data_IF_637134702005
#
_entry.id   IF_637134702005
#
_cell.length_a   1.000
_cell.length_b   1.000
_cell.length_c   1.000
_cell.angle_alpha   90.00
_cell.angle_beta   90.00
_cell.angle_gamma   90.00
#
_symmetry.space_group_name_H-M   'P 1'
#
loop_
_entity.id
_entity.type
_entity.pdbx_description
1 polymer ?
#
# COMPACT_ATOMS: atom_id res chain seq x y z
N UNK A 1 -6.84 16.50 8.68
CA UNK A 1 -6.11 16.57 8.86
C UNK A 1 -4.92 17.47 7.88
N UNK A 2 -4.96 16.96 6.02
CA UNK A 2 -3.78 17.26 5.41
C UNK A 2 -4.17 19.09 5.01
N UNK A 3 -5.57 19.56 5.26
CA UNK A 3 -5.45 21.02 5.34
C UNK A 3 -4.65 21.82 6.38
N UNK A 4 -5.19 21.50 7.81
CA UNK A 4 -4.14 21.87 8.79
C UNK A 4 -2.79 21.81 8.54
N UNK A 5 -2.51 20.53 7.93
CA UNK A 5 -0.97 20.45 8.56
C UNK A 5 -0.27 20.94 6.83
N UNK A 6 -0.93 21.51 6.25
CA UNK A 6 0.05 22.37 4.69
C UNK A 6 -0.32 23.96 4.99
N UNK A 7 -1.72 24.35 5.65
CA UNK A 7 -1.69 25.37 5.98
C UNK A 7 -1.71 26.22 7.56
N UNK A 8 -1.08 25.83 8.42
CA UNK A 8 -0.62 25.87 10.07
C UNK A 8 0.70 26.63 9.52
N UNK A 9 1.34 26.88 10.76
CA UNK A 9 2.28 27.61 11.05
C UNK A 9 3.63 26.84 10.69
N UNK A 10 3.24 25.50 11.10
CA UNK A 10 4.46 24.18 10.44
C UNK A 10 4.59 24.26 9.07
N UNK A 11 4.05 24.27 8.85
CA UNK A 11 3.95 24.04 6.75
C UNK A 11 5.18 23.60 6.06
N UNK A 12 5.80 24.79 6.03
CA UNK A 12 7.48 23.98 5.94
C UNK A 12 8.25 23.05 6.58
N UNK A 13 8.24 23.18 8.02
CA UNK A 13 8.71 22.05 8.71
C UNK A 13 7.66 20.39 7.48
N UNK A 14 6.86 20.81 8.01
CA UNK A 14 5.73 19.27 7.19
C UNK A 14 6.30 18.74 5.83
N UNK A 15 6.16 20.39 4.95
CA UNK A 15 6.71 20.00 3.59
C UNK A 15 8.20 19.25 3.96
N UNK A 16 9.11 19.89 3.75
CA UNK A 16 10.60 19.62 4.16
C UNK A 16 10.30 17.52 5.01
N UNK A 17 9.76 17.58 5.40
CA UNK A 17 9.68 15.91 6.06
C UNK A 17 9.16 15.34 5.34
N UNK A 18 7.92 15.79 4.75
CA UNK A 18 7.30 15.27 3.75
C UNK A 18 8.44 14.50 2.34
N UNK A 19 9.09 15.20 1.86
CA UNK A 19 9.97 15.51 0.86
C UNK A 19 11.05 14.56 1.25
N UNK A 20 12.06 14.16 2.32
CA UNK A 20 12.34 13.45 2.87
C UNK A 20 12.26 11.72 3.08
N UNK A 21 10.66 11.89 3.32
CA UNK A 21 10.31 10.71 3.59
C UNK A 21 9.68 10.11 2.02
N UNK A 22 9.62 10.88 1.20
CA UNK A 22 9.58 10.76 -0.57
C UNK A 22 10.47 10.16 -0.71
N UNK A 23 11.61 10.92 -0.69
CA UNK A 23 13.12 10.25 -1.10
C UNK A 23 13.40 8.72 -0.59
N UNK A 24 13.27 8.88 0.94
CA UNK A 24 13.39 7.50 1.07
C UNK A 24 12.12 6.55 0.88
N UNK A 25 10.96 6.67 0.48
CA UNK A 25 10.18 5.42 -0.45
C UNK A 25 10.58 4.94 -1.67
N UNK A 26 11.34 6.34 -2.09
CA UNK A 26 11.34 6.15 -3.64
C UNK A 26 12.97 5.16 -3.72
N UNK A 27 13.89 5.59 -2.73
CA UNK A 27 15.36 4.89 -2.57
C UNK A 27 15.68 4.02 -2.24
N UNK A 28 14.61 3.41 -0.98
CA UNK A 28 14.64 2.13 0.25
C UNK A 28 13.75 1.13 -0.24
N UNK A 29 13.88 0.07 -1.25
CA UNK A 29 13.08 -0.06 -1.45
C UNK A 29 12.71 -2.16 -0.57
N UNK A 30 11.68 -2.27 -0.35
CA UNK A 30 11.88 -3.70 0.52
C UNK A 30 11.22 -4.94 -0.28
N UNK A 31 10.94 -4.59 -1.75
CA UNK A 31 10.70 -5.73 -2.57
C UNK A 31 11.04 -7.12 -2.36
N UNK A 32 12.83 -6.64 -2.78
CA UNK A 32 13.53 -7.55 -2.75
C UNK A 32 13.76 -8.50 -1.60
N UNK A 33 13.07 -8.57 -0.56
CA UNK A 33 13.50 -8.99 0.91
C UNK A 33 11.95 -9.80 1.17
N UNK A 34 10.70 -9.79 0.66
CA UNK A 34 9.67 -10.10 1.21
C UNK A 34 9.96 -11.80 1.41
N UNK A 35 10.92 -12.22 0.45
CA UNK A 35 11.12 -13.95 0.35
C UNK A 35 11.39 -14.17 1.61
N UNK A 36 12.35 -13.20 2.38
CA UNK A 36 12.95 -13.27 3.59
C UNK A 36 12.47 -12.72 5.39
N UNK A 37 10.99 -12.60 4.69
CA UNK A 37 10.33 -12.92 6.22
C UNK A 37 9.94 -14.04 6.53
N UNK A 38 9.76 -14.59 8.11
CA UNK A 38 10.08 -15.34 8.76
C UNK A 38 8.49 -16.06 9.44
N UNK A 39 7.74 -14.70 9.52
CA UNK A 39 6.66 -14.65 10.34
C UNK A 39 5.51 -14.73 9.00
N UNK A 40 4.23 -15.68 9.82
CA UNK A 40 2.66 -15.67 9.01
C UNK A 40 2.52 -14.22 8.69
N UNK A 41 2.01 -13.81 7.14
CA UNK A 41 2.27 -12.34 6.84
C UNK A 41 0.28 -12.46 5.85
N UNK A 42 -0.02 -11.54 6.38
CA UNK A 42 -1.42 -11.05 5.92
C UNK A 42 -1.22 -10.05 4.73
N UNK A 43 -1.95 -10.35 3.94
CA UNK A 43 -2.44 -9.53 2.79
C UNK A 43 -3.90 -8.72 2.85
N UNK A 44 -4.07 -7.85 2.80
CA UNK A 44 -5.01 -7.08 2.98
C UNK A 44 -5.39 -6.54 1.62
N UNK A 45 -5.81 -6.58 0.32
CA UNK A 45 -5.98 -5.44 -0.48
C UNK A 45 -6.85 -5.01 -1.15
N UNK A 46 -7.14 -3.79 -1.67
CA UNK A 46 -8.12 -2.95 -2.27
C UNK A 46 -8.01 -3.43 -4.06
N UNK A 47 -8.60 -4.12 -4.57
CA UNK A 47 -7.68 -4.77 -6.46
C UNK A 47 -7.83 -3.11 -6.94
N UNK A 48 -8.93 -2.16 -6.91
CA UNK A 48 -8.99 -1.12 -7.40
C UNK A 48 -8.11 -0.04 -7.07
N UNK A 49 -6.81 -0.22 -6.03
CA UNK A 49 -6.02 0.44 -6.17
C UNK A 49 -4.99 0.79 -7.00
N UNK A 50 -4.47 2.30 -7.20
CA UNK A 50 -3.96 2.63 -8.50
C UNK A 50 -2.60 3.13 -8.06
N UNK A 51 -2.17 3.01 -6.93
CA UNK A 51 -0.98 3.81 -6.28
C UNK A 51 0.10 3.55 -6.53
N UNK A 52 0.58 4.25 -7.16
CA UNK A 52 2.46 4.50 -7.88
C UNK A 52 3.30 5.65 -7.87
N UNK A 53 4.66 5.63 -6.58
CA UNK A 53 4.81 6.78 -6.69
C UNK A 53 5.51 7.55 -8.08
N UNK A 54 5.88 8.95 -8.47
CA UNK A 54 5.67 9.07 -9.40
C UNK A 54 4.96 9.14 -10.25
N UNK A 55 3.87 8.11 -10.00
CA UNK A 55 2.62 7.80 -11.45
C UNK A 55 2.37 9.12 -12.29
N UNK A 56 2.29 10.19 -11.78
CA UNK A 56 1.84 11.84 -12.77
C UNK A 56 2.41 12.10 -13.37
N UNK A 57 3.78 11.75 -12.74
CA UNK A 57 5.20 12.84 -14.06
C UNK A 57 5.58 11.15 -14.70
N UNK A 58 5.49 10.15 -14.47
CA UNK A 58 5.91 9.22 -15.38
C UNK A 58 5.12 9.04 -17.49
N UNK A 59 6.23 8.80 -17.95
CA UNK A 59 5.72 8.72 -19.23
C UNK A 59 4.25 7.58 -19.24
N UNK A 60 3.45 8.07 -20.49
CA UNK A 60 1.93 7.29 -20.65
C UNK A 60 2.74 5.39 -20.57
N UNK A 61 3.51 5.03 -21.62
CA UNK A 61 3.95 3.71 -21.51
C UNK A 61 4.32 3.50 -20.37
N UNK A 62 5.14 4.14 -19.16
CA UNK A 62 5.34 3.63 -17.88
C UNK A 62 3.82 3.68 -16.90
N UNK A 63 3.03 4.96 -16.89
CA UNK A 63 1.93 4.95 -16.06
C UNK A 63 1.00 4.11 -16.53
N UNK A 64 0.84 3.48 -17.80
CA UNK A 64 0.14 2.38 -17.78
C UNK A 64 0.61 1.01 -17.32
N UNK A 65 2.00 0.89 -16.60
CA UNK A 65 2.03 -0.57 -16.27
C UNK A 65 2.23 -0.89 -14.89
N UNK A 66 2.23 0.56 -13.86
CA UNK A 66 2.41 0.32 -12.48
C UNK A 66 1.32 1.13 -11.88
N UNK A 67 1.13 0.49 -10.59
CA UNK A 67 -0.38 0.45 -9.56
C UNK A 67 -1.45 -0.44 -9.83
N UNK A 68 -1.21 -1.67 -10.30
CA UNK A 68 -2.14 -2.56 -10.66
C UNK A 68 -2.45 -3.70 -9.69
N UNK A 69 -2.63 -3.11 -8.20
CA UNK A 69 -2.75 -4.05 -7.11
C UNK A 69 -3.61 -5.31 -7.13
N UNK A 70 -4.93 -5.52 -8.27
CA UNK A 70 -4.99 -6.84 -8.84
C UNK A 70 -3.96 -7.94 -9.11
N UNK A 71 -3.14 -7.13 -9.39
CA UNK A 71 -1.40 -7.99 -10.31
C UNK A 71 -0.68 -8.44 -9.03
N UNK A 72 -0.65 -6.67 -8.06
CA UNK A 72 0.85 -6.75 -7.12
C UNK A 72 0.54 -8.00 -6.12
N UNK A 73 -0.51 -7.87 -5.31
CA UNK A 73 -1.11 -8.34 -4.27
C UNK A 73 -0.88 -9.61 -4.39
N UNK A 74 -1.22 -10.70 -6.01
CA UNK A 74 -1.07 -12.04 -6.38
C UNK A 74 0.79 -12.44 -6.81
N UNK A 75 1.35 -11.72 -6.90
CA UNK A 75 2.68 -11.21 -7.25
C UNK A 75 3.48 -11.41 -5.81
N UNK A 76 3.12 -10.28 -4.84
CA UNK A 76 3.85 -10.60 -3.64
C UNK A 76 3.59 -11.54 -2.53
N UNK A 77 2.23 -12.22 -2.86
CA UNK A 77 1.95 -13.00 -1.86
C UNK A 77 2.31 -14.52 -2.09
N UNK A 78 3.44 -15.03 -3.65
CA UNK A 78 4.23 -15.42 -4.09
C UNK A 78 5.11 -15.61 -3.80
N UNK A 79 5.72 -14.47 -3.61
CA UNK A 79 7.43 -14.09 -2.75
C UNK A 79 7.12 -14.52 -1.73
N UNK A 80 6.28 -14.15 -0.42
CA UNK A 80 6.34 -14.10 1.02
C UNK A 80 6.21 -16.06 1.10
N UNK A 81 6.85 -16.49 2.00
CA UNK A 81 6.95 -18.06 2.33
C UNK A 81 5.28 -18.71 3.28
N UNK A 82 5.28 -17.42 3.80
CA UNK A 82 4.09 -17.23 4.54
C UNK A 82 2.90 -17.06 4.45
N UNK A 83 2.53 -16.13 3.09
CA UNK A 83 1.21 -15.19 3.16
C UNK A 83 0.31 -15.56 2.77
N UNK A 84 -0.83 -15.34 3.27
CA UNK A 84 -2.17 -15.13 3.15
C UNK A 84 -2.91 -13.74 2.48
N UNK A 85 -3.47 -14.03 1.29
CA UNK A 85 -3.92 -12.77 0.27
C UNK A 85 -5.45 -12.90 0.68
N UNK A 86 -6.21 -11.98 1.22
CA UNK A 86 -7.05 -11.82 1.16
C UNK A 86 -7.30 -10.20 -0.16
N UNK A 87 -8.24 -10.31 -1.24
CA UNK A 87 -8.61 -9.44 -2.03
C UNK A 87 -9.95 -8.83 -1.66
N UNK A 88 -10.09 -7.75 -2.06
CA UNK A 88 -11.37 -7.02 -1.87
C UNK A 88 -11.69 -6.11 -3.37
N UNK A 89 -12.63 -7.30 -3.96
CA UNK A 89 -12.73 -6.67 -5.45
C UNK A 89 -13.38 -5.59 -5.44
N UNK A 90 -13.15 -4.75 -6.39
CA UNK A 90 -13.80 -3.33 -6.73
C UNK A 90 -13.27 -2.36 -5.49
N UNK A 91 -12.67 -2.59 -4.14
CA UNK A 91 -12.01 -1.46 -3.48
C UNK A 91 -11.04 -1.09 -3.76
N UNK A 92 -10.21 0.44 -2.93
CA UNK A 92 -9.46 1.16 -3.23
C UNK A 92 -8.31 0.82 -2.46
N UNK A 93 -7.27 2.11 -2.37
CA UNK A 93 -6.63 2.26 -1.28
C UNK A 93 -6.46 2.16 0.09
N UNK A 94 -7.83 1.88 0.66
CA UNK A 94 -8.42 2.22 1.82
C UNK A 94 -9.56 1.24 2.08
N UNK A 95 -9.51 0.04 1.86
CA UNK A 95 -10.54 -0.73 2.21
C UNK A 95 -11.12 -0.74 3.62
N UNK A 96 -10.56 -0.58 4.83
CA UNK A 96 -10.68 0.04 6.11
C UNK A 96 -11.69 0.89 5.78
N UNK A 97 -11.97 1.91 5.20
CA UNK A 97 -12.48 2.89 5.20
C UNK A 97 -13.81 2.70 4.35
N UNK A 98 -13.59 2.12 3.45
CA UNK A 98 -14.50 1.79 2.01
C UNK A 98 -15.76 0.84 2.90
N UNK A 99 -15.14 -0.03 2.73
CA UNK A 99 -15.76 -1.44 3.78
C UNK A 99 -15.54 -2.21 5.24
N UNK A 100 -15.84 -0.67 6.26
CA UNK A 100 -15.17 -1.18 7.47
C UNK A 100 -15.40 -2.68 7.87
N UNK A 101 -17.05 -3.17 7.81
CA UNK A 101 -17.59 -4.31 8.44
C UNK A 101 -16.88 -5.63 7.87
N UNK A 102 -16.26 -5.76 6.57
CA UNK A 102 -15.87 -6.27 5.36
C UNK A 102 -14.80 -6.58 5.34
N UNK A 103 -14.13 -5.36 5.82
CA UNK A 103 -12.66 -5.04 6.33
C UNK A 103 -12.03 -5.37 7.86
N UNK A 104 -12.60 -5.48 8.85
CA UNK A 104 -12.55 -6.61 10.08
C UNK A 104 -13.16 -7.49 10.16
N UNK A 105 -13.99 -8.13 9.29
CA UNK A 105 -13.91 -9.01 9.67
C UNK A 105 -13.10 -10.40 8.88
N UNK A 106 -12.64 -9.52 7.79
CA UNK A 106 -11.35 -10.29 6.87
C UNK A 106 -10.05 -10.37 8.32
N UNK A 107 -10.07 -9.28 9.02
CA UNK A 107 -8.79 -9.02 9.84
C UNK A 107 -8.98 -9.37 10.92
N UNK A 108 -10.17 -9.65 11.82
CA UNK A 108 -10.25 -10.41 12.70
C UNK A 108 -10.13 -12.05 12.54
N UNK A 109 -10.81 -12.56 11.48
CA UNK A 109 -10.84 -14.02 11.17
C UNK A 109 -9.08 -14.26 10.77
N UNK A 110 -8.41 -13.47 10.00
CA UNK A 110 -7.09 -13.46 9.71
C UNK A 110 -5.99 -13.50 10.86
N UNK A 111 -5.89 -12.57 12.03
CA UNK A 111 -5.76 -12.32 13.16
C UNK A 111 -5.73 -13.96 14.06
N UNK A 112 -6.67 -14.52 13.96
CA UNK A 112 -7.02 -15.85 14.40
C UNK A 112 -6.22 -17.32 13.86
N UNK A 113 -6.42 -17.07 12.68
CA UNK A 113 -5.39 -17.77 12.23
C UNK A 113 -4.08 -18.43 11.74
N UNK A 114 -3.51 -16.98 11.87
CA UNK A 114 -2.09 -16.98 12.07
C UNK A 114 -1.46 -17.65 12.74
#
# INVERSE_FOLDING_TARGET
MLAGLNQGPGHLQVAWNSALIYDMIFTQPVYYEFQDLQVPTLLLIGTSDTTAIGKDVAPAAVKAKIGHYEVLGKQVAKLIPRATLVEFPGLGHAPQMEEPEQFHKALLHGLNAL
#
